data_IF_161943769399
#
_entry.id   IF_161943769399
#
_cell.length_a   1.000
_cell.length_b   1.000
_cell.length_c   1.000
_cell.angle_alpha   90.00
_cell.angle_beta   90.00
_cell.angle_gamma   90.00
#
_symmetry.space_group_name_H-M   'P 1'
#
loop_
_entity.id
_entity.type
_entity.pdbx_description
1 polymer ?
#
# COMPACT_ATOMS: atom_id res chain seq x y z
N UNK A 1 -15.01 -16.71 -1.75
CA UNK A 1 -14.27 -17.76 -1.12
C UNK A 1 -13.73 -18.52 -1.67
N UNK A 2 -12.57 -18.45 -2.30
CA UNK A 2 -11.48 -18.13 -3.44
C UNK A 2 -11.17 -20.29 -3.19
N UNK A 3 -11.61 -20.91 -4.10
CA UNK A 3 -11.11 -22.12 -4.38
C UNK A 3 -9.82 -21.80 -5.51
N UNK A 4 -9.05 -21.98 -4.36
CA UNK A 4 -7.37 -22.34 -4.51
C UNK A 4 -7.40 -23.72 -5.53
N UNK A 5 -7.43 -23.79 -6.58
CA UNK A 5 -7.15 -25.16 -7.34
C UNK A 5 -6.28 -25.92 -7.04
N UNK A 6 -5.61 -26.51 -6.59
CA UNK A 6 -4.52 -27.36 -6.75
C UNK A 6 -3.82 -27.83 -7.93
N UNK A 7 -2.85 -26.80 -8.33
CA UNK A 7 -2.21 -26.50 -9.39
C UNK A 7 -0.21 -26.05 -8.93
N UNK A 8 0.37 -27.19 -8.29
CA UNK A 8 1.82 -26.86 -8.89
C UNK A 8 2.03 -25.30 -7.95
N UNK A 9 2.61 -25.37 -7.15
CA UNK A 9 3.12 -23.71 -6.34
C UNK A 9 4.81 -23.70 -6.84
N UNK A 10 4.97 -23.17 -7.93
CA UNK A 10 5.85 -22.70 -8.70
C UNK A 10 6.05 -21.48 -9.21
N UNK A 11 6.31 -20.51 -8.89
CA UNK A 11 6.71 -18.97 -9.83
C UNK A 11 5.99 -17.87 -8.37
N UNK A 12 6.69 -16.74 -7.99
CA UNK A 12 5.91 -15.54 -7.35
C UNK A 12 7.04 -14.88 -6.70
N UNK A 13 7.02 -13.56 -7.86
CA UNK A 13 7.99 -11.88 -7.27
C UNK A 13 6.75 -10.78 -7.75
N UNK A 14 6.14 -10.28 -6.94
CA UNK A 14 4.49 -9.76 -7.34
C UNK A 14 4.83 -8.10 -7.86
N UNK A 15 5.64 -7.90 -6.82
CA UNK A 15 5.24 -5.94 -6.63
C UNK A 15 6.36 -5.18 -7.43
N UNK A 16 7.07 -6.29 -7.29
CA UNK A 16 8.23 -5.77 -8.74
C UNK A 16 7.78 -6.11 -9.71
N UNK A 17 7.51 -7.54 -9.96
CA UNK A 17 6.56 -7.11 -11.94
C UNK A 17 5.71 -6.44 -12.18
N UNK A 18 4.55 -6.16 -10.99
CA UNK A 18 3.59 -5.52 -11.20
C UNK A 18 3.71 -3.68 -11.22
N UNK A 19 4.92 -3.51 -10.48
CA UNK A 19 4.73 -1.82 -10.46
C UNK A 19 6.37 -1.65 -10.22
N UNK A 20 7.33 -2.01 -9.78
CA UNK A 20 8.48 -1.35 -8.89
C UNK A 20 9.84 -1.49 -10.23
N UNK A 21 9.84 -2.61 -11.01
CA UNK A 21 10.56 -3.16 -12.31
C UNK A 21 11.79 -3.33 -11.65
N UNK A 22 11.81 -3.47 -10.20
CA UNK A 22 13.62 -4.07 -9.86
C UNK A 22 13.26 -5.73 -9.78
N UNK A 23 13.80 -6.10 -11.12
CA UNK A 23 13.90 -7.51 -10.95
C UNK A 23 15.16 -8.05 -11.56
N UNK A 24 16.06 -8.79 -10.59
CA UNK A 24 17.32 -9.26 -11.22
C UNK A 24 16.61 -10.86 -11.79
N UNK A 25 16.46 -11.53 -11.31
CA UNK A 25 16.04 -13.11 -12.04
C UNK A 25 14.65 -13.27 -12.28
N UNK A 26 14.71 -14.19 -13.45
CA UNK A 26 13.10 -14.67 -14.19
C UNK A 26 12.19 -14.75 -12.14
N UNK A 27 10.73 -15.02 -12.45
CA UNK A 27 9.61 -15.17 -11.54
C UNK A 27 9.86 -16.23 -10.55
N UNK A 28 10.32 -17.54 -11.13
CA UNK A 28 10.79 -18.75 -10.43
C UNK A 28 12.03 -18.93 -9.87
N UNK A 29 13.22 -18.41 -10.08
CA UNK A 29 14.27 -18.00 -9.05
C UNK A 29 14.56 -16.93 -7.62
N UNK A 30 13.88 -15.74 -8.14
CA UNK A 30 13.68 -14.90 -7.65
C UNK A 30 12.61 -15.57 -5.92
N UNK A 31 11.91 -16.42 -6.53
CA UNK A 31 10.87 -16.49 -5.50
C UNK A 31 10.96 -18.11 -4.61
N UNK A 32 12.37 -18.75 -5.29
CA UNK A 32 12.69 -19.78 -4.48
C UNK A 32 13.54 -19.08 -3.62
N UNK A 33 14.20 -17.84 -4.08
CA UNK A 33 15.56 -17.50 -2.78
C UNK A 33 14.56 -16.61 -1.82
N UNK A 34 13.30 -15.69 -2.24
CA UNK A 34 12.71 -15.54 -1.29
C UNK A 34 12.01 -16.23 -0.43
N UNK A 35 11.48 -17.19 -0.88
CA UNK A 35 11.31 -18.52 0.42
C UNK A 35 12.02 -19.16 1.42
N UNK A 36 13.58 -19.71 0.65
CA UNK A 36 14.26 -20.32 1.12
C UNK A 36 14.82 -18.92 2.31
N UNK A 37 14.99 -17.85 2.12
CA UNK A 37 15.15 -16.55 2.91
C UNK A 37 13.85 -16.23 3.76
N UNK A 38 12.84 -16.72 3.57
CA UNK A 38 11.86 -16.50 4.56
C UNK A 38 11.45 -17.78 5.78
N UNK A 39 12.19 -19.16 5.06
CA UNK A 39 12.41 -20.42 6.22
C UNK A 39 13.58 -19.83 6.81
N UNK A 40 14.35 -19.82 6.84
CA UNK A 40 15.44 -19.16 7.82
C UNK A 40 15.46 -18.12 8.50
N UNK A 41 15.20 -16.89 7.97
CA UNK A 41 14.65 -16.16 8.99
C UNK A 41 13.62 -16.40 10.22
N UNK A 42 12.41 -17.40 10.01
CA UNK A 42 11.84 -17.80 10.80
C UNK A 42 12.36 -18.79 11.16
N UNK A 43 13.22 -19.43 11.13
CA UNK A 43 14.22 -20.37 12.02
C UNK A 43 15.07 -19.54 12.68
N UNK A 44 15.79 -19.02 12.27
CA UNK A 44 16.94 -18.46 12.61
C UNK A 44 17.42 -16.54 13.05
N UNK A 45 16.17 -16.27 12.61
CA UNK A 45 15.87 -14.89 13.50
C UNK A 45 14.68 -14.69 13.25
N UNK A 46 14.18 -15.15 14.51
CA UNK A 46 12.83 -14.88 15.20
C UNK A 46 12.51 -13.38 15.50
N UNK A 47 13.18 -12.28 15.29
CA UNK A 47 12.68 -11.31 15.60
C UNK A 47 12.88 -10.41 14.16
N UNK A 48 12.90 -10.87 13.14
CA UNK A 48 12.83 -10.02 11.61
C UNK A 48 11.63 -10.11 11.17
N UNK A 49 11.35 -9.28 10.19
CA UNK A 49 10.29 -9.19 9.40
C UNK A 49 10.77 -9.09 7.67
N UNK A 50 10.78 -10.47 7.47
CA UNK A 50 11.45 -11.09 6.39
C UNK A 50 10.79 -10.44 4.99
N UNK A 51 9.35 -9.99 4.85
CA UNK A 51 8.48 -9.42 4.18
C UNK A 51 7.64 -8.72 4.67
N UNK A 52 7.68 -7.32 3.36
CA UNK A 52 6.97 -6.24 3.50
C UNK A 52 5.70 -6.29 2.40
N UNK A 53 4.97 -7.14 2.31
CA UNK A 53 3.93 -7.30 1.35
C UNK A 53 2.69 -5.65 0.61
N UNK A 54 3.96 -5.40 0.21
CA UNK A 54 4.00 -3.28 -0.37
C UNK A 54 2.87 -3.73 -1.08
N UNK A 55 1.93 -2.53 -1.25
CA UNK A 55 0.71 -2.21 -2.16
C UNK A 55 0.81 -0.55 -2.62
N UNK A 56 2.08 0.13 -1.73
CA UNK A 56 2.96 1.43 -2.20
C UNK A 56 2.98 1.41 -3.18
N UNK A 57 3.90 0.40 -3.38
CA UNK A 57 4.13 0.64 -5.31
C UNK A 57 3.42 0.80 -6.21
N UNK A 58 2.15 0.24 -6.00
CA UNK A 58 1.08 -0.26 -6.73
C UNK A 58 0.29 1.02 -6.87
N UNK A 59 -0.11 1.26 -5.77
CA UNK A 59 -0.62 2.85 -5.73
C UNK A 59 0.31 3.83 -6.29
N UNK A 60 1.61 4.36 -6.29
CA UNK A 60 1.94 5.00 -7.01
C UNK A 60 2.13 5.01 -8.51
N UNK A 61 2.53 3.77 -9.35
CA UNK A 61 2.30 2.89 -10.70
C UNK A 61 0.81 3.33 -10.61
N UNK A 62 -0.16 3.22 -10.42
CA UNK A 62 -1.10 3.98 -11.14
C UNK A 62 -2.57 3.54 -10.59
N UNK A 63 -2.71 2.72 -9.91
CA UNK A 63 -3.47 2.28 -9.03
C UNK A 63 -4.84 2.90 -8.40
N UNK A 64 -5.75 2.23 -8.61
CA UNK A 64 -6.91 3.17 -7.39
C UNK A 64 -6.92 2.37 -6.08
N UNK A 65 -7.00 3.04 -4.54
CA UNK A 65 -6.49 2.24 -3.43
C UNK A 65 -7.67 0.65 -3.20
N UNK A 66 -8.72 0.59 -3.90
CA UNK A 66 -8.98 -0.55 -4.42
C UNK A 66 -8.34 -1.67 -4.67
N UNK A 67 -7.96 -1.01 -5.84
CA UNK A 67 -6.93 -2.25 -6.54
C UNK A 67 -5.24 -2.34 -5.72
N UNK A 68 -5.01 -1.47 -5.43
CA UNK A 68 -3.90 -1.67 -4.08
C UNK A 68 -4.61 -2.92 -3.35
N UNK A 69 -5.26 -2.35 -2.57
CA UNK A 69 -5.09 -3.48 -1.04
C UNK A 69 -5.98 -4.38 -1.77
N UNK A 70 -6.66 -5.10 -3.24
CA UNK A 70 -7.00 -5.97 -3.64
C UNK A 70 -5.59 -6.89 -4.09
N UNK A 71 -4.78 -6.22 -4.97
CA UNK A 71 -3.17 -6.95 -5.82
C UNK A 71 -2.58 -7.39 -4.35
N UNK A 72 -2.34 -6.13 -3.36
CA UNK A 72 -1.60 -6.78 -2.07
C UNK A 72 -2.13 -7.82 -1.31
N UNK A 73 -3.16 -7.61 -0.78
CA UNK A 73 -3.78 -9.14 -0.34
C UNK A 73 -3.74 -10.16 -1.16
N UNK A 74 -3.87 -10.08 -2.41
CA UNK A 74 -3.67 -11.34 -3.28
C UNK A 74 -2.36 -12.15 -3.21
N UNK A 75 -2.09 -11.10 -3.33
CA UNK A 75 0.20 -11.36 -3.19
C UNK A 75 0.34 -11.95 -1.66
N UNK A 76 -0.40 -11.27 -0.80
CA UNK A 76 -0.07 -11.95 0.74
C UNK A 76 -0.59 -13.24 0.62
N UNK A 77 -1.76 -14.02 0.01
CA UNK A 77 -2.15 -15.09 0.61
C UNK A 77 -1.38 -16.45 -0.15
N UNK A 78 -1.07 -15.08 -1.48
CA UNK A 78 -0.10 -16.79 -2.34
C UNK A 78 0.80 -16.60 -1.99
N UNK A 79 1.71 -15.38 -0.88
CA UNK A 79 3.00 -16.00 0.33
C UNK A 79 2.43 -17.15 0.77
N UNK A 80 1.75 -16.97 1.78
CA UNK A 80 1.03 -17.65 2.56
C UNK A 80 0.91 -19.18 1.94
N UNK A 81 0.22 -19.32 1.05
CA UNK A 81 0.33 -20.73 0.26
C UNK A 81 1.71 -21.29 0.08
N UNK A 82 2.48 -20.53 -0.64
CA UNK A 82 3.49 -20.93 -0.95
C UNK A 82 4.70 -21.03 0.46
N UNK A 83 4.78 -20.66 1.34
CA UNK A 83 5.29 -20.86 2.53
C UNK A 83 4.83 -22.08 3.23
N UNK A 84 3.17 -22.38 3.48
CA UNK A 84 2.62 -23.77 3.84
C UNK A 84 3.01 -24.75 2.57
N UNK A 85 2.95 -24.60 1.51
CA UNK A 85 3.54 -25.36 0.45
C UNK A 85 4.82 -26.21 0.42
N UNK A 86 6.21 -25.47 1.41
CA UNK A 86 7.21 -25.99 1.75
C UNK A 86 7.20 -26.52 3.30
N UNK A 87 5.95 -26.76 3.65
CA UNK A 87 5.76 -27.46 4.79
C UNK A 87 6.09 -26.83 6.32
N UNK A 88 6.13 -25.30 6.07
CA UNK A 88 6.47 -24.12 6.62
C UNK A 88 5.14 -24.03 7.71
N UNK A 89 4.86 -24.30 8.96
CA UNK A 89 3.86 -24.04 9.87
C UNK A 89 3.42 -22.68 9.84
N UNK A 90 2.19 -22.38 9.25
CA UNK A 90 1.28 -20.47 9.04
C UNK A 90 1.64 -20.01 10.98
N UNK A 91 1.36 -20.58 11.98
CA UNK A 91 2.07 -19.34 12.64
C UNK A 91 3.27 -19.83 13.10
N UNK A 92 4.47 -20.36 12.36
CA UNK A 92 6.01 -19.87 12.90
C UNK A 92 5.92 -17.84 11.85
N UNK A 93 5.56 -18.15 11.08
CA UNK A 93 6.06 -17.09 9.74
C UNK A 93 4.94 -16.19 9.75
N UNK A 94 3.47 -16.32 9.84
CA UNK A 94 2.32 -15.63 9.57
C UNK A 94 2.51 -14.58 10.74
N UNK A 95 3.31 -14.73 12.18
CA UNK A 95 3.41 -13.23 12.71
C UNK A 95 4.52 -12.35 12.41
N UNK A 96 5.15 -12.78 11.15
CA UNK A 96 6.19 -12.24 11.10
C UNK A 96 6.31 -11.40 9.54
N UNK A 97 4.64 -11.37 9.01
CA UNK A 97 4.14 -10.82 7.52
C UNK A 97 4.17 -9.50 8.11
N UNK A 98 4.46 -8.67 7.11
CA UNK A 98 3.94 -6.68 7.38
C UNK A 98 3.51 -7.06 5.82
N UNK A 99 2.73 -5.36 6.09
CA UNK A 99 2.02 -5.03 4.86
C UNK A 99 2.34 -3.84 4.95
N UNK A 100 3.03 -3.45 3.56
CA UNK A 100 2.93 -2.08 3.46
C UNK A 100 2.50 -0.65 2.50
N UNK A 101 1.62 0.27 2.55
CA UNK A 101 0.57 0.23 1.72
C UNK A 101 0.75 2.24 1.62
N UNK A 102 0.23 2.80 0.25
CA UNK A 102 0.46 4.24 0.01
C UNK A 102 -0.78 4.63 1.04
N UNK A 103 -1.06 6.10 1.13
CA UNK A 103 -2.18 6.68 1.49
C UNK A 103 -2.08 7.88 0.96
N UNK A 104 -3.24 8.12 -0.04
CA UNK A 104 -3.06 9.55 -0.87
C UNK A 104 -4.23 10.03 -0.23
N UNK A 105 -5.50 10.91 -0.59
CA UNK A 105 -6.52 12.38 -0.27
C UNK A 105 -7.79 11.47 -1.15
N UNK A 106 -8.02 10.05 -1.71
CA UNK A 106 -9.24 9.69 -2.30
C UNK A 106 -10.18 9.15 -0.70
N UNK A 107 -10.79 9.05 -0.76
CA UNK A 107 -12.40 8.58 0.72
C UNK A 107 -11.86 7.61 1.17
N UNK A 108 -11.83 6.50 0.04
CA UNK A 108 -11.46 4.85 -0.19
C UNK A 108 -10.26 4.75 1.60
N UNK A 109 -8.90 5.52 1.01
CA UNK A 109 -8.17 5.50 2.14
C UNK A 109 -8.61 5.31 3.54
N UNK A 110 -9.23 5.91 3.63
CA UNK A 110 -10.27 6.05 5.59
C UNK A 110 -10.72 4.64 5.94
N UNK A 111 -11.08 3.85 5.08
CA UNK A 111 -11.74 2.25 5.43
C UNK A 111 -10.28 1.35 5.24
N UNK A 112 -9.82 2.04 4.32
CA UNK A 112 -8.50 0.76 3.17
C UNK A 112 -8.07 -0.13 4.08
N UNK A 113 -7.23 0.27 5.33
CA UNK A 113 -6.58 -0.63 6.16
C UNK A 113 -7.29 -1.84 7.26
N UNK A 114 -8.61 -0.76 7.50
CA UNK A 114 -9.82 -1.46 8.45
C UNK A 114 -10.73 -2.63 7.43
N UNK A 115 -10.75 -2.62 6.56
CA UNK A 115 -11.24 -3.55 5.67
C UNK A 115 -10.34 -4.65 5.11
N UNK A 116 -9.07 -4.25 4.92
CA UNK A 116 -7.80 -5.15 4.82
C UNK A 116 -7.77 -6.14 5.57
N UNK A 117 -7.40 -5.44 6.99
CA UNK A 117 -7.12 -6.34 8.23
C UNK A 117 -8.70 -7.33 8.07
N UNK A 118 -9.54 -6.84 8.06
CA UNK A 118 -10.90 -8.34 8.22
C UNK A 118 -10.55 -8.56 6.71
N UNK A 119 -10.09 -8.33 6.13
CA UNK A 119 -10.10 -9.81 4.88
C UNK A 119 -9.46 -10.56 5.29
N UNK A 120 -7.66 -10.20 5.37
CA UNK A 120 -6.66 -11.09 6.03
C UNK A 120 -6.50 -11.89 6.98
N UNK A 121 -7.63 -11.44 8.10
CA UNK A 121 -7.74 -12.03 9.48
C UNK A 121 -8.58 -13.28 8.81
N UNK A 122 -10.19 -12.98 8.52
CA UNK A 122 -11.10 -14.43 7.89
C UNK A 122 -9.96 -15.10 6.84
N UNK A 123 -9.39 -14.72 6.14
CA UNK A 123 -8.33 -15.42 4.78
C UNK A 123 -7.56 -16.42 5.70
N UNK A 124 -6.81 -15.87 6.65
CA UNK A 124 -5.70 -16.66 7.61
C UNK A 124 -6.40 -17.55 8.59
N UNK A 125 -7.49 -17.08 9.20
CA UNK A 125 -8.29 -18.24 9.92
C UNK A 125 -9.18 -19.31 9.44
N UNK A 126 -9.53 -18.81 8.13
CA UNK A 126 -10.75 -19.58 7.65
C UNK A 126 -10.04 -20.71 6.56
N UNK A 127 -9.04 -20.25 5.95
CA UNK A 127 -8.25 -21.11 4.57
C UNK A 127 -6.92 -21.52 5.04
N UNK A 128 -6.11 -21.21 6.01
CA UNK A 128 -4.87 -21.15 6.50
C UNK A 128 -4.97 -22.02 7.83
N UNK A 129 -6.34 -22.25 8.26
CA UNK A 129 -6.42 -22.39 10.02
C UNK A 129 -5.17 -21.81 11.06
N UNK A 130 -5.14 -20.58 10.17
CA UNK A 130 -4.08 -19.61 11.58
C UNK A 130 -4.36 -19.01 12.67
N UNK A 131 -3.28 -19.46 13.95
CA UNK A 131 -4.16 -18.55 15.67
C UNK A 131 -3.84 -17.27 14.98
N UNK A 132 -4.25 -16.51 16.26
CA UNK A 132 -4.70 -15.59 16.53
C UNK A 132 -3.54 -14.25 16.21
N UNK A 133 -2.21 -14.80 16.26
CA UNK A 133 -1.17 -13.74 15.94
C UNK A 133 -0.78 -13.70 14.73
N UNK A 134 -0.78 -14.97 13.95
CA UNK A 134 -1.10 -15.00 12.47
C UNK A 134 -2.03 -14.53 11.39
N UNK A 135 -2.96 -14.27 12.15
CA UNK A 135 -3.98 -13.22 11.85
C UNK A 135 -4.10 -11.55 11.69
N UNK A 136 -3.13 -11.60 12.14
CA UNK A 136 -2.49 -10.18 12.39
C UNK A 136 -1.93 -9.22 11.69
N UNK A 137 -2.72 -8.45 10.96
CA UNK A 137 -2.22 -7.11 9.70
C UNK A 137 -1.16 -6.18 10.09
N UNK A 138 -0.03 -5.84 10.20
CA UNK A 138 0.87 -5.13 10.83
C UNK A 138 1.46 -4.21 9.89
N UNK A 139 1.02 -2.85 9.61
CA UNK A 139 0.53 -2.23 8.51
C UNK A 139 2.14 -1.20 8.72
N UNK A 140 2.56 -0.62 7.72
CA UNK A 140 3.59 0.51 7.32
C UNK A 140 2.50 1.18 6.52
N UNK A 141 2.34 2.48 6.51
CA UNK A 141 1.82 3.46 5.34
C UNK A 141 2.74 4.58 5.01
N UNK A 142 2.95 5.16 4.12
CA UNK A 142 3.67 6.02 3.16
C UNK A 142 2.61 6.95 2.45
N UNK A 143 2.61 8.25 2.76
CA UNK A 143 2.27 9.44 1.91
C UNK A 143 2.09 9.32 0.87
N UNK A 144 1.45 9.62 -0.26
CA UNK A 144 1.53 9.23 -1.37
C UNK A 144 2.45 10.55 -2.34
N UNK A 145 3.16 9.85 -2.88
CA UNK A 145 4.50 10.98 -3.75
C UNK A 145 3.65 11.36 -4.81
N UNK A 146 3.04 10.77 -5.24
CA UNK A 146 1.75 11.11 -6.58
C UNK A 146 0.99 11.98 -6.27
N UNK A 147 0.56 12.69 -4.96
CA UNK A 147 -0.31 13.43 -4.61
C UNK A 147 0.96 15.04 -4.12
N UNK A 148 2.11 14.73 -4.91
CA UNK A 148 3.02 16.18 -4.25
C UNK A 148 3.30 16.57 -5.51
N UNK A 149 3.00 17.99 -5.65
CA UNK A 149 2.93 19.19 -6.64
C UNK A 149 4.31 20.03 -6.78
N UNK A 150 5.19 20.19 -7.68
CA UNK A 150 6.35 20.62 -7.95
C UNK A 150 6.09 22.44 -8.00
N UNK A 151 5.03 22.84 -8.44
CA UNK A 151 4.85 24.65 -8.85
C UNK A 151 4.66 25.35 -7.55
N UNK A 152 3.57 24.44 -6.71
CA UNK A 152 4.12 25.20 -5.51
C UNK A 152 3.87 24.27 -4.19
N UNK A 153 5.07 23.54 -4.00
CA UNK A 153 5.92 22.32 -3.14
C UNK A 153 5.41 22.55 -1.57
N UNK A 154 5.41 23.51 -1.37
CA UNK A 154 5.24 24.13 0.32
C UNK A 154 3.84 23.54 0.71
N UNK A 155 2.80 23.17 -0.58
CA UNK A 155 1.26 22.87 -0.69
C UNK A 155 0.99 21.34 -0.31
N UNK A 156 2.04 20.96 -0.69
CA UNK A 156 2.33 19.23 0.00
C UNK A 156 2.42 19.20 1.35
N UNK A 157 3.12 19.61 2.18
CA UNK A 157 3.06 19.87 3.67
C UNK A 157 1.40 19.83 4.09
N UNK A 158 0.64 20.60 3.22
CA UNK A 158 -1.26 20.25 4.14
C UNK A 158 -1.41 19.00 3.40
N UNK A 159 -1.18 18.52 1.97
CA UNK A 159 -1.35 17.37 1.89
C UNK A 159 -0.78 16.29 2.22
N UNK A 160 0.19 16.18 3.00
CA UNK A 160 0.82 15.21 3.73
C UNK A 160 0.41 15.04 4.96
N UNK A 161 0.12 16.03 5.64
CA UNK A 161 -0.71 16.10 6.92
C UNK A 161 -2.17 15.62 6.58
N UNK A 162 -3.02 15.80 5.47
CA UNK A 162 -4.44 15.61 5.50
C UNK A 162 -4.32 14.04 5.12
N UNK A 163 -2.97 13.38 4.51
CA UNK A 163 -2.57 11.68 4.62
C UNK A 163 -2.44 10.97 5.82
N UNK A 164 -1.48 11.62 6.60
CA UNK A 164 -1.07 11.25 7.69
C UNK A 164 -2.36 10.95 8.89
N UNK A 165 -3.48 12.15 8.76
CA UNK A 165 -4.59 11.97 9.59
C UNK A 165 -5.06 10.82 9.05
N UNK A 166 -5.68 10.46 7.64
CA UNK A 166 -5.97 8.76 6.96
C UNK A 166 -5.16 7.83 7.58
N UNK A 167 -4.10 8.32 7.37
CA UNK A 167 -2.99 7.32 7.36
C UNK A 167 -3.48 6.54 9.46
N UNK A 168 -3.47 7.58 9.97
CA UNK A 168 -3.65 7.30 11.65
C UNK A 168 -5.18 6.71 11.95
N UNK A 169 -6.53 7.43 11.25
CA UNK A 169 -7.67 6.44 10.89
C UNK A 169 -7.43 5.52 11.20
N UNK A 170 -6.73 4.64 9.85
CA UNK A 170 -6.07 3.71 9.67
C UNK A 170 -5.44 2.65 10.82
N UNK A 171 -5.32 3.07 12.09
CA UNK A 171 -4.02 2.59 12.51
C UNK A 171 -2.84 1.77 12.39
N UNK A 172 -2.21 2.77 11.63
CA UNK A 172 -0.89 2.39 10.61
C UNK A 172 -0.42 2.00 12.54
N UNK A 173 0.93 0.89 11.97
CA UNK A 173 1.79 0.66 12.80
C UNK A 173 3.09 1.31 12.37
N UNK A 174 3.24 1.55 11.82
CA UNK A 174 4.68 2.75 11.83
C UNK A 174 4.09 3.70 10.52
N UNK A 175 4.97 4.97 10.13
CA UNK A 175 4.02 5.41 9.17
C UNK A 175 5.52 6.36 8.68
N UNK A 176 5.57 6.90 7.39
CA UNK A 176 6.29 7.30 6.56
C UNK A 176 5.75 8.68 6.00
N UNK A 177 6.08 9.99 6.16
CA UNK A 177 5.36 11.34 5.84
C UNK A 177 6.27 11.95 4.79
N UNK A 178 6.24 11.97 3.73
CA UNK A 178 6.53 12.68 2.91
C UNK A 178 7.13 14.24 2.63
N UNK A 179 8.24 14.45 2.25
CA UNK A 179 8.71 15.55 2.53
C UNK A 179 8.59 16.79 1.12
N UNK A 180 8.07 18.05 1.82
CA UNK A 180 7.90 18.87 0.75
C UNK A 180 8.30 18.84 -0.46
N UNK A 181 9.32 19.06 -0.76
CA UNK A 181 10.47 19.24 -1.74
C UNK A 181 10.86 17.58 -2.47
N UNK A 182 10.22 16.70 -1.85
CA UNK A 182 10.50 15.09 -2.62
C UNK A 182 10.07 15.03 -4.25
N UNK A 183 9.00 15.95 -5.20
CA UNK A 183 8.90 16.17 -6.21
C UNK A 183 10.31 16.66 -7.12
N UNK A 184 11.27 16.98 -6.37
CA UNK A 184 12.44 17.43 -6.63
C UNK A 184 13.80 16.76 -6.82
N UNK A 185 13.96 16.16 -5.50
CA UNK A 185 14.97 15.02 -5.38
C UNK A 185 14.84 14.94 -3.90
N UNK A 186 15.82 13.67 -3.94
CA UNK A 186 15.77 13.17 -2.16
C UNK A 186 15.68 14.43 -1.48
N UNK A 187 14.76 14.43 -0.16
CA UNK A 187 14.61 15.49 0.50
C UNK A 187 15.74 15.62 1.21
N UNK A 188 15.70 17.45 1.02
CA UNK A 188 16.91 18.06 1.79
C UNK A 188 16.35 18.06 4.12
N UNK A 189 17.24 17.99 4.81
CA UNK A 189 16.88 17.87 6.09
C UNK A 189 16.23 19.15 6.89
N UNK A 190 15.96 20.01 6.33
CA UNK A 190 14.78 20.95 6.54
C UNK A 190 13.46 20.41 6.34
N UNK A 191 13.18 20.00 4.95
CA UNK A 191 11.95 19.38 5.30
C UNK A 191 11.78 17.65 5.34
N UNK A 192 12.37 17.43 5.30
CA UNK A 192 12.68 15.90 6.35
C UNK A 192 11.94 16.37 7.67
N UNK A 193 12.55 17.30 8.38
CA UNK A 193 12.81 17.58 9.67
C UNK A 193 11.05 18.03 10.18
N UNK A 194 10.46 19.16 9.31
CA UNK A 194 9.16 19.21 9.18
C UNK A 194 8.03 18.29 8.76
N UNK A 195 8.69 16.99 7.90
CA UNK A 195 7.93 16.15 7.83
C UNK A 195 7.66 15.62 9.44
N UNK A 196 9.00 15.25 9.45
CA UNK A 196 8.57 14.51 10.94
C UNK A 196 7.59 15.40 12.40
N UNK A 197 8.36 16.36 12.14
CA UNK A 197 7.30 17.47 12.92
C UNK A 197 6.23 17.52 12.95
N UNK A 198 5.36 16.92 11.68
CA UNK A 198 3.74 16.97 11.16
C UNK A 198 3.42 15.86 11.78
N UNK A 199 4.32 14.78 11.62
CA UNK A 199 3.78 13.45 12.75
C UNK A 199 3.37 13.62 14.17
N UNK A 200 4.48 14.48 14.60
CA UNK A 200 4.74 14.63 16.13
C UNK A 200 3.42 15.27 16.80
N UNK A 201 3.82 16.60 16.00
CA UNK A 201 2.30 17.44 16.09
C UNK A 201 0.82 16.73 15.92
N UNK A 202 0.81 15.69 15.24
CA UNK A 202 -0.73 15.10 15.06
C UNK A 202 -0.97 14.00 16.35
N UNK A 203 0.27 13.28 16.52
CA UNK A 203 0.23 12.17 17.95
C UNK A 203 0.28 12.81 19.32
N UNK A 204 0.69 14.08 19.43
CA UNK A 204 1.62 14.38 20.78
C UNK A 204 0.39 15.93 21.17
N UNK A 205 0.30 16.77 20.05
CA UNK A 205 -0.49 18.01 20.48
C UNK A 205 -1.76 17.64 19.70
N UNK A 206 -2.53 16.89 19.31
CA UNK A 206 -3.62 16.71 18.47
C UNK A 206 -4.54 15.75 19.47
N UNK A 207 -5.56 15.74 20.31
CA UNK A 207 -6.51 15.16 21.08
C UNK A 207 -7.22 13.71 20.56
N UNK A 208 -7.21 13.78 18.86
CA UNK A 208 -7.49 13.23 18.66
C UNK A 208 -7.06 11.51 18.20
N UNK A 209 -5.63 11.68 18.30
CA UNK A 209 -4.86 10.15 17.92
C UNK A 209 -4.84 10.33 19.64
N UNK A 210 -4.30 11.08 20.57
CA UNK A 210 -4.02 11.05 22.04
C UNK A 210 -4.78 10.11 23.00
N UNK A 211 -6.47 10.71 22.51
CA UNK A 211 -7.38 10.25 23.16
C UNK A 211 -8.44 9.24 22.99
N UNK A 212 -8.44 8.92 21.71
CA UNK A 212 -9.56 8.48 20.63
C UNK A 212 -9.03 6.64 20.16
N UNK A 213 -9.64 6.29 19.80
CA UNK A 213 -8.78 4.40 19.22
C UNK A 213 -10.43 4.60 18.29
N UNK A 214 -9.51 4.40 17.23
CA UNK A 214 -11.42 3.51 16.08
C UNK A 214 -12.45 4.96 15.85
N UNK A 215 -12.18 6.13 16.41
CA UNK A 215 -13.23 7.28 16.27
C UNK A 215 -14.36 7.43 15.61
N UNK A 216 -14.16 7.08 14.40
CA UNK A 216 -15.20 6.85 12.85
C UNK A 216 -15.93 5.12 13.54
N UNK A 217 -15.52 4.70 14.60
CA UNK A 217 -16.41 3.31 14.51
C UNK A 217 -17.90 3.50 14.35
N UNK A 218 -18.87 2.56 13.98
CA UNK A 218 -20.39 2.69 14.09
C UNK A 218 -20.90 3.82 13.15
N UNK A 219 -20.13 4.66 12.74
CA UNK A 219 -20.41 6.01 11.84
C UNK A 219 -21.33 5.21 10.67
N UNK A 220 -22.30 5.96 10.24
CA UNK A 220 -23.23 5.06 8.82
C UNK A 220 -22.14 5.20 7.51
N UNK A 221 -21.81 6.61 7.42
CA UNK A 221 -21.06 6.81 6.30
C UNK A 221 -19.82 6.35 6.45
N UNK A 222 -19.05 5.88 7.69
CA UNK A 222 -18.13 5.05 7.26
C UNK A 222 -18.48 3.38 7.18
N UNK A 223 -19.16 3.20 7.30
CA UNK A 223 -19.83 1.82 7.47
C UNK A 223 -20.49 1.59 5.80
N UNK A 224 -20.37 3.02 5.06
CA UNK A 224 -21.40 2.80 3.65
C UNK A 224 -19.87 2.73 3.11
N UNK A 225 -18.94 3.26 3.07
CA UNK A 225 -17.74 3.47 2.75
C UNK A 225 -17.07 2.03 2.94
N UNK A 226 -16.69 1.12 3.60
CA UNK A 226 -16.04 -0.06 4.09
C UNK A 226 -16.76 -0.77 3.47
N UNK A 227 -18.25 -1.22 3.37
CA UNK A 227 -19.05 -2.10 2.87
C UNK A 227 -18.90 -2.35 0.89
N UNK A 228 -18.74 -0.84 0.49
CA UNK A 228 -18.37 -0.57 -0.95
C UNK A 228 -16.61 -0.53 -1.48
N UNK A 229 -15.61 -0.22 -0.50
CA UNK A 229 -14.47 -1.19 -0.12
C UNK A 229 -14.10 -2.36 -0.71
N UNK A 230 -14.92 -3.31 0.41
CA UNK A 230 -14.75 -4.30 0.75
C UNK A 230 -15.53 -5.27 -0.52
N UNK A 231 -16.51 -4.90 -0.82
CA UNK A 231 -17.22 -5.27 -1.90
C UNK A 231 -15.99 -5.12 -3.57
N UNK A 232 -16.05 -4.23 -4.05
CA UNK A 232 -14.76 -3.80 -4.93
C UNK A 232 -13.72 -4.31 -4.77
N UNK A 233 -12.90 -5.00 -3.00
CA UNK A 233 -11.59 -5.32 -3.35
C UNK A 233 -11.76 -6.98 -3.29
N UNK A 234 -13.59 -7.40 -3.36
CA UNK A 234 -13.84 -8.85 -3.26
C UNK A 234 -14.02 -9.39 -5.07
N UNK A 235 -14.66 -8.14 -5.80
CA UNK A 235 -15.15 -8.13 -7.21
C UNK A 235 -13.78 -8.29 -7.94
N UNK A 236 -12.26 -7.48 -7.48
CA UNK A 236 -10.95 -8.00 -7.95
C UNK A 236 -10.53 -9.29 -7.59
N UNK A 237 -10.84 -9.88 -6.53
CA UNK A 237 -10.01 -10.90 -6.35
C UNK A 237 -11.20 -11.87 -7.11
N UNK A 238 -12.24 -11.93 -7.48
CA UNK A 238 -12.96 -12.93 -8.19
C UNK A 238 -12.92 -12.85 -9.93
N UNK A 239 -12.03 -11.67 -10.33
CA UNK A 239 -11.62 -11.57 -11.58
C UNK A 239 -10.37 -12.56 -11.51
N UNK A 240 -8.88 -11.94 -10.64
CA UNK A 240 -8.09 -12.85 -10.71
C UNK A 240 -8.09 -14.27 -10.14
N UNK A 241 -9.22 -14.47 -9.65
CA UNK A 241 -10.06 -16.23 -9.67
C UNK A 241 -10.13 -16.28 -10.56
N UNK A 242 -11.36 -16.06 -11.46
CA UNK A 242 -11.18 -16.06 -13.01
C UNK A 242 -9.81 -16.66 -14.19
N UNK A 243 -9.11 -16.05 -13.67
CA UNK A 243 -8.06 -15.87 -14.62
C UNK A 243 -6.75 -16.98 -14.13
N UNK A 244 -7.41 -17.63 -13.30
CA UNK A 244 -6.60 -19.09 -12.37
C UNK A 244 -5.09 -18.49 -11.61
N UNK A 245 -6.24 -17.46 -10.83
CA UNK A 245 -5.24 -17.10 -9.44
C UNK A 245 -3.85 -16.02 -9.83
N UNK A 246 -3.30 -15.22 -8.94
CA UNK A 246 -2.59 -14.96 -9.08
C UNK A 246 -1.62 -14.36 -9.87
N UNK A 247 -0.93 -16.33 -10.35
CA UNK A 247 0.28 -16.41 -11.13
C UNK A 247 -0.57 -16.01 -12.45
N UNK A 248 -1.52 -16.56 -12.81
CA UNK A 248 -1.97 -16.65 -14.27
C UNK A 248 -2.27 -15.08 -14.61
N UNK A 249 -2.91 -14.15 -13.25
CA UNK A 249 -3.13 -13.11 -13.74
C UNK A 249 -2.25 -12.16 -13.87
N UNK A 250 -0.85 -12.37 -13.01
CA UNK A 250 0.59 -11.99 -13.63
C UNK A 250 1.57 -11.97 -15.08
N UNK A 251 0.78 -13.21 -15.66
CA UNK A 251 1.10 -13.86 -16.75
C UNK A 251 0.74 -13.21 -18.27
N UNK A 252 -0.68 -13.17 -17.54
CA UNK A 252 -1.68 -12.42 -18.72
C UNK A 252 -2.06 -10.72 -18.13
N UNK A 253 -0.64 -10.11 -17.82
CA UNK A 253 -0.26 -8.79 -17.19
C UNK A 253 -1.87 -8.12 -16.52
N UNK A 254 -2.64 -8.82 -16.38
CA UNK A 254 -3.75 -8.20 -16.01
C UNK A 254 -3.76 -6.65 -14.49
N UNK A 255 -3.04 -7.74 -13.79
CA UNK A 255 -2.64 -6.32 -12.96
C UNK A 255 -1.88 -4.86 -13.52
N UNK A 256 -0.80 -5.36 -14.04
CA UNK A 256 -0.09 -4.39 -14.70
C UNK A 256 -1.16 -3.62 -15.81
N UNK A 257 -2.06 -4.36 -16.57
CA UNK A 257 -2.83 -3.24 -17.94
C UNK A 257 -4.12 -2.77 -17.06
N UNK A 258 -5.06 -3.13 -15.56
CA UNK A 258 -5.01 -2.82 -14.92
C UNK A 258 -4.65 -1.22 -14.08
N UNK A 259 -3.60 -1.51 -13.79
CA UNK A 259 -3.10 -0.41 -13.30
C UNK A 259 -2.80 0.75 -13.85
N UNK A 260 -2.50 0.86 -15.08
CA UNK A 260 -2.64 1.74 -16.06
C UNK A 260 -2.99 2.17 -16.76
N UNK A 261 -4.72 1.74 -17.13
CA UNK A 261 -5.98 2.10 -17.17
C UNK A 261 -6.31 2.91 -15.77
N UNK A 262 -5.89 2.74 -14.95
CA UNK A 262 -6.33 3.61 -13.47
C UNK A 262 -5.63 5.00 -13.70
N UNK A 263 -4.33 4.94 -13.76
CA UNK A 263 -3.14 5.69 -13.96
C UNK A 263 -3.64 6.59 -15.23
N UNK A 264 -4.01 6.37 -16.54
CA UNK A 264 -4.45 6.60 -17.63
C UNK A 264 -5.66 7.59 -17.69
N UNK A 265 -6.76 6.98 -16.76
CA UNK A 265 -8.46 7.66 -16.65
C UNK A 265 -7.72 8.94 -15.13
N UNK A 266 -6.51 8.59 -14.30
CA UNK A 266 -6.28 9.98 -13.29
C UNK A 266 -5.94 10.69 -14.32
N UNK A 267 -5.11 10.85 -14.91
CA UNK A 267 -4.22 12.00 -15.64
C UNK A 267 -5.32 12.55 -16.67
N UNK A 268 -6.08 11.66 -17.44
CA UNK A 268 -7.01 12.29 -18.16
C UNK A 268 -7.85 13.07 -17.50
N UNK A 269 -8.24 12.90 -16.09
CA UNK A 269 -9.46 13.67 -15.74
C UNK A 269 -8.74 14.66 -14.86
N UNK A 270 -7.59 14.84 -15.05
CA UNK A 270 -6.59 16.05 -14.63
C UNK A 270 -5.91 17.31 -15.51
N UNK A 271 -5.85 16.47 -16.91
CA UNK A 271 -5.69 17.18 -18.17
C UNK A 271 -7.05 18.21 -18.61
N UNK A 272 -8.24 17.31 -18.42
CA UNK A 272 -9.50 17.93 -18.35
C UNK A 272 -10.37 18.81 -17.87
N UNK A 273 -9.31 18.63 -16.07
CA UNK A 273 -10.07 19.61 -15.06
C UNK A 273 -11.00 19.14 -14.22
N UNK A 274 -11.63 17.63 -14.61
CA UNK A 274 -12.59 16.95 -13.49
C UNK A 274 -11.57 16.94 -12.32
N UNK A 275 -10.38 16.20 -11.96
CA UNK A 275 -10.34 16.43 -10.84
C UNK A 275 -9.19 17.61 -11.19
N UNK A 276 -9.46 18.72 -9.80
CA UNK A 276 -9.14 19.94 -9.71
C UNK A 276 -7.88 19.17 -8.52
N UNK A 277 -6.80 19.73 -8.89
CA UNK A 277 -5.18 19.93 -8.29
C UNK A 277 -4.97 21.06 -8.39
N UNK A 278 -4.85 21.76 -6.96
CA UNK A 278 -4.44 22.68 -6.41
C UNK A 278 -2.74 23.11 -7.09
N UNK A 279 -2.71 24.29 -7.83
CA UNK A 279 -1.51 25.11 -7.81
C UNK A 279 -0.91 24.07 -9.05
N UNK A 280 -1.81 23.68 -10.00
CA UNK A 280 -1.57 22.34 -11.15
C UNK A 280 -2.49 23.53 -12.27
N UNK A 281 -3.48 22.73 -11.87
CA UNK A 281 -4.97 22.96 -13.17
C UNK A 281 -5.52 23.91 -12.67
N UNK A 282 -5.87 24.31 -11.33
CA UNK A 282 -6.45 25.01 -10.32
C UNK A 282 -5.61 25.89 -9.51
N UNK A 283 -6.38 27.14 -9.36
CA UNK A 283 -5.50 28.64 -8.20
C UNK A 283 -4.37 28.14 -8.82
N UNK A 284 -3.54 28.12 -9.77
CA UNK A 284 -2.29 28.26 -9.95
C UNK A 284 -1.87 29.98 -10.09
N UNK A 285 -0.98 30.50 -9.53
CA UNK A 285 -0.96 31.82 -9.46
C UNK A 285 0.33 31.54 -10.64
N UNK A 286 -0.34 32.71 -11.72
CA UNK A 286 0.63 32.69 -12.86
C UNK A 286 1.15 31.48 -13.49
N UNK A 287 2.29 32.10 -14.35
CA UNK A 287 3.33 31.02 -15.05
C UNK A 287 4.42 30.91 -14.15
N UNK A 288 4.12 31.21 -13.20
CA UNK A 288 5.32 31.39 -11.81
C UNK A 288 6.26 29.85 -12.41
N UNK A 289 7.87 30.46 -12.50
CA UNK A 289 8.73 29.79 -12.12
C UNK A 289 8.58 28.21 -11.48
N UNK A 290 9.33 27.11 -11.69
CA UNK A 290 9.35 26.39 -10.88
C UNK A 290 10.59 27.00 -9.85
N UNK A 291 10.22 26.95 -8.49
CA UNK A 291 11.11 26.89 -7.54
C UNK A 291 12.36 26.44 -7.68
N UNK A 292 13.50 27.23 -7.26
CA UNK A 292 14.51 26.89 -7.00
C UNK A 292 14.35 25.89 -5.66
N UNK A 293 15.10 25.04 -5.87
CA UNK A 293 15.25 24.02 -4.44
C UNK A 293 16.84 23.67 -4.26
N UNK A 294 17.60 24.00 -3.07
CA UNK A 294 18.50 23.27 -3.14
C UNK A 294 18.74 21.85 -2.92
N UNK A 295 19.15 21.46 -4.02
CA UNK A 295 19.45 19.64 -4.43
C UNK A 295 20.07 19.27 -3.37
N UNK A 296 19.28 18.33 -2.44
CA UNK A 296 20.56 17.28 -2.01
C UNK A 296 21.94 16.65 -2.91
N UNK A 297 22.64 17.22 -2.61
CA UNK A 297 23.96 16.43 -3.25
C UNK A 297 24.57 14.97 -2.05
N UNK A 298 24.43 13.96 -2.94
CA UNK A 298 25.72 12.65 -2.42
C UNK A 298 27.05 13.36 -2.69
N UNK A 299 27.89 13.24 -1.36
CA UNK A 299 29.02 13.94 -1.52
C UNK A 299 29.68 13.27 -2.29
#
# INVERSE_FOLDING_TARGET
>A
MLRLSGGSVRKLFRNCVQAQNETIFPIEPSLRFLTDMAEFTTREMPRWYPISISGYHIGEAGSTPVQQAAYTLSNGFAYVEMFAGRGIPVDQFGPRLSFFLDCGLDAEYIALARVSRRIWAIGMRDVFGAGPRAQLYKLHTQTSGRSLIAAEFKNNLTRTAAELILSYMNATNSCHSNSADEPFTTPSEEWIRLAAHGQAILLEESGIFKHTMNMLSGSPGMKAVERAVEAAILDEFREIERLGGVLAAVEDRYQRSQIQNAAHRYEQQIYNGTRPIIALNRYRDGDGEIPEVKLARTP
#
